data_IF_129872074075
#
_entry.id   IF_129872074075
#
_cell.length_a   1.000
_cell.length_b   1.000
_cell.length_c   1.000
_cell.angle_alpha   90.00
_cell.angle_beta   90.00
_cell.angle_gamma   90.00
#
_symmetry.space_group_name_H-M   'P 1'
#
loop_
_entity.id
_entity.type
_entity.pdbx_description
1 polymer ?
#
# COMPACT_ATOMS: atom_id res chain seq x y z
N UNK A 1 16.07 -7.70 -10.50
CA UNK A 1 16.59 -6.30 -10.19
C UNK A 1 15.64 -5.74 -9.36
N UNK A 2 16.18 -5.86 -7.58
CA UNK A 2 15.04 -5.73 -7.03
C UNK A 2 15.16 -4.26 -7.11
N UNK A 3 13.63 -3.55 -6.91
CA UNK A 3 13.51 -2.14 -7.13
C UNK A 3 12.83 -1.95 -5.69
N UNK A 4 13.37 -1.17 -4.95
CA UNK A 4 13.61 -0.40 -3.75
C UNK A 4 12.77 1.17 -3.87
N UNK A 5 11.98 1.41 -2.70
CA UNK A 5 11.32 2.16 -2.91
C UNK A 5 10.45 3.05 -1.28
N UNK A 6 11.11 3.66 -0.86
CA UNK A 6 10.85 4.41 0.54
C UNK A 6 10.80 5.80 0.22
N UNK A 7 9.10 6.47 0.78
CA UNK A 7 7.98 7.65 0.76
C UNK A 7 8.24 7.66 2.28
N UNK A 8 8.13 8.85 2.84
CA UNK A 8 7.25 8.97 3.98
C UNK A 8 6.47 10.66 3.80
N UNK A 9 5.78 11.00 4.61
CA UNK A 9 4.98 12.39 5.11
C UNK A 9 4.73 12.06 6.90
N UNK A 10 4.32 13.98 6.93
CA UNK A 10 4.32 13.67 8.06
C UNK A 10 2.89 14.52 8.28
N UNK A 11 2.05 14.00 9.25
CA UNK A 11 0.23 14.62 9.12
C UNK A 11 0.02 15.02 10.52
N UNK A 12 -0.82 15.86 10.19
CA UNK A 12 -1.46 16.56 11.22
C UNK A 12 -2.49 15.66 11.95
N UNK A 13 -2.59 14.09 11.91
CA UNK A 13 -3.12 13.29 12.65
C UNK A 13 -2.74 12.24 13.30
N UNK A 14 -3.47 11.79 14.54
CA UNK A 14 -2.95 10.65 14.99
C UNK A 14 -2.51 9.46 14.58
N UNK A 15 -1.60 8.76 14.83
CA UNK A 15 -1.63 7.23 14.05
C UNK A 15 -2.04 6.38 13.71
N UNK A 16 -3.17 6.17 14.96
CA UNK A 16 -4.30 5.33 15.08
C UNK A 16 -4.89 5.29 13.88
N UNK A 17 -5.30 7.03 13.30
CA UNK A 17 -6.27 7.01 12.45
C UNK A 17 -5.67 6.89 10.97
N UNK A 18 -4.13 7.13 10.32
CA UNK A 18 -3.84 6.59 9.81
C UNK A 18 -3.19 5.22 9.55
N UNK A 19 -3.02 4.29 10.75
CA UNK A 19 -2.84 2.98 10.54
C UNK A 19 -4.42 2.37 9.77
N UNK A 20 -5.52 3.08 10.42
CA UNK A 20 -6.52 2.77 10.42
C UNK A 20 -7.41 3.14 9.06
N UNK A 21 -7.02 4.16 8.53
CA UNK A 21 -6.85 4.38 7.30
C UNK A 21 -6.31 3.49 6.03
N UNK A 22 -4.66 3.50 6.07
CA UNK A 22 -3.76 2.24 5.65
C UNK A 22 -4.86 0.80 5.99
N UNK A 23 -5.37 0.62 6.54
CA UNK A 23 -5.48 -0.73 7.07
C UNK A 23 -7.15 -1.22 6.37
N UNK A 24 -7.52 0.01 6.03
CA UNK A 24 -8.80 -0.21 5.19
C UNK A 24 -8.67 -0.44 3.90
N UNK A 25 -8.17 -1.56 3.22
CA UNK A 25 -7.83 -1.76 1.69
C UNK A 25 -9.20 -2.20 1.01
N UNK A 26 -10.50 -2.32 1.62
CA UNK A 26 -11.71 -2.28 0.83
C UNK A 26 -11.80 -0.83 0.66
N UNK A 27 -11.39 0.26 0.36
CA UNK A 27 -11.95 1.12 0.14
C UNK A 27 -10.82 1.76 -1.13
N UNK A 28 -9.88 1.15 -1.19
CA UNK A 28 -8.32 1.58 -1.53
C UNK A 28 -8.91 2.23 -3.12
N UNK A 29 -9.83 1.06 -3.93
CA UNK A 29 -10.59 2.03 -5.32
C UNK A 29 -11.19 3.20 -5.23
N UNK A 30 -11.47 3.51 -4.05
CA UNK A 30 -12.51 4.83 -4.01
C UNK A 30 -11.45 6.00 -4.14
N UNK A 31 -10.06 5.93 -3.96
CA UNK A 31 -9.04 6.94 -3.70
C UNK A 31 -7.54 7.15 -4.40
N UNK A 32 -7.42 5.66 -4.47
CA UNK A 32 -6.17 5.59 -5.93
C UNK A 32 -6.46 5.80 -7.24
N UNK A 33 -5.61 6.29 -7.97
CA UNK A 33 -6.21 6.26 -9.04
C UNK A 33 -5.90 5.42 -10.10
N UNK A 34 -4.72 4.39 -9.77
CA UNK A 34 -4.39 3.04 -10.23
C UNK A 34 -4.99 1.92 -10.28
N UNK A 35 -6.04 1.83 -8.38
CA UNK A 35 -6.21 0.72 -7.97
C UNK A 35 -7.58 0.69 -8.67
N UNK A 36 -7.72 -0.53 -9.42
CA UNK A 36 -9.34 -0.80 -10.45
C UNK A 36 -10.83 -1.61 -9.11
N UNK A 37 -9.54 -2.51 -8.49
CA UNK A 37 -10.43 -3.40 -7.66
C UNK A 37 -9.18 -3.75 -5.79
N UNK A 38 -10.13 -3.40 -4.85
CA UNK A 38 -9.44 -3.69 -3.86
C UNK A 38 -10.38 -4.75 -2.76
N UNK A 39 -10.12 -5.92 -2.39
CA UNK A 39 -10.88 -6.79 -1.74
C UNK A 39 -10.04 -7.46 -0.14
N UNK A 40 -10.57 -7.40 0.71
CA UNK A 40 -10.04 -7.83 2.18
C UNK A 40 -10.82 -9.57 1.69
N UNK A 41 -9.89 -10.66 1.57
CA UNK A 41 -10.05 -12.07 1.56
C UNK A 41 -10.32 -12.75 2.97
N UNK A 42 -9.70 -12.29 3.67
CA UNK A 42 -9.33 -12.66 5.26
C UNK A 42 -8.82 -11.48 6.40
N UNK A 43 -9.45 -11.79 7.43
CA UNK A 43 -9.07 -10.47 8.45
C UNK A 43 -9.26 -11.08 9.87
N UNK A 44 -8.35 -10.39 10.47
CA UNK A 44 -8.17 -10.45 11.89
C UNK A 44 -7.63 -9.64 12.52
N UNK A 45 -7.50 -9.40 14.22
CA UNK A 45 -6.36 -8.55 14.59
C UNK A 45 -5.29 -8.21 14.60
N UNK A 46 -4.64 -9.37 14.12
CA UNK A 46 -3.18 -9.43 13.67
C UNK A 46 -2.76 -9.57 12.18
N UNK A 47 -3.89 -10.05 11.43
CA UNK A 47 -3.53 -10.56 10.02
C UNK A 47 -4.50 -10.00 8.99
N UNK A 48 -4.27 -10.03 7.89
CA UNK A 48 -5.39 -9.60 6.61
C UNK A 48 -4.25 -10.29 5.89
N UNK A 49 -5.07 -10.90 4.89
CA UNK A 49 -5.00 -11.62 3.55
C UNK A 49 -6.24 -10.31 2.63
N UNK A 50 -5.19 -9.39 1.43
CA UNK A 50 -6.43 -9.09 0.60
C UNK A 50 -5.52 -8.87 -0.74
N UNK A 51 -6.59 -8.40 -1.69
CA UNK A 51 -6.04 -8.36 -3.15
C UNK A 51 -6.22 -7.38 -3.49
N UNK A 52 -5.38 -6.84 -4.54
CA UNK A 52 -5.62 -5.37 -4.99
C UNK A 52 -5.18 -5.79 -6.50
N UNK A 53 -6.13 -5.02 -7.61
CA UNK A 53 -6.34 -5.19 -8.89
C UNK A 53 -5.68 -3.70 -9.57
N UNK A 54 -4.31 -3.62 -9.93
CA UNK A 54 -3.95 -2.48 -10.88
C UNK A 54 -4.21 -2.54 -12.10
N UNK A 55 -4.79 -1.37 -12.69
CA UNK A 55 -4.84 -0.94 -13.81
C UNK A 55 -4.68 0.31 -14.59
N UNK A 56 -3.86 0.29 -15.60
CA UNK A 56 -4.09 1.32 -16.27
C UNK A 56 -4.00 1.12 -18.17
N UNK A 57 -5.03 1.55 -18.84
CA UNK A 57 -4.68 2.06 -20.27
C UNK A 57 -4.78 0.18 -20.99
N UNK A 58 -6.05 -0.50 -20.49
CA UNK A 58 -6.27 -1.78 -20.63
C UNK A 58 -5.42 -2.80 -20.25
N UNK A 59 -4.33 -2.52 -19.48
CA UNK A 59 -3.45 -3.55 -18.95
C UNK A 59 -4.12 -3.56 -17.20
N UNK A 60 -4.32 -4.56 -17.05
CA UNK A 60 -4.74 -4.87 -15.25
C UNK A 60 -4.01 -6.17 -14.98
N UNK A 61 -3.78 -6.09 -13.54
CA UNK A 61 -3.28 -7.40 -13.00
C UNK A 61 -3.42 -7.33 -11.90
N UNK A 62 -3.65 -8.23 -11.08
CA UNK A 62 -3.81 -8.44 -9.37
C UNK A 62 -2.57 -9.11 -8.72
N UNK A 63 -2.60 -8.74 -7.81
CA UNK A 63 -2.18 -9.56 -6.53
C UNK A 63 -2.68 -9.59 -5.14
N UNK A 64 -1.95 -10.75 -4.57
CA UNK A 64 -2.34 -10.70 -3.29
C UNK A 64 -1.26 -10.72 -2.36
N UNK A 65 -1.47 -9.81 -1.16
CA UNK A 65 -0.28 -9.60 0.15
C UNK A 65 -1.27 -10.59 1.36
N UNK A 66 -0.24 -10.74 2.30
CA UNK A 66 -0.67 -11.23 3.87
C UNK A 66 -0.08 -10.42 4.68
N UNK A 67 -0.63 -9.88 5.16
CA UNK A 67 -0.34 -8.78 6.41
C UNK A 67 -0.28 -9.13 7.42
N UNK A 68 1.01 -8.32 8.33
CA UNK A 68 0.99 -8.78 9.62
C UNK A 68 0.75 -7.31 10.38
N UNK A 69 -0.38 -7.21 10.92
CA UNK A 69 -0.64 -6.11 11.54
C UNK A 69 -0.45 -5.70 13.03
N UNK A 70 0.68 -4.65 13.63
CA UNK A 70 0.23 -4.01 14.62
C UNK A 70 -0.24 -2.59 14.64
N UNK A 71 -1.67 -2.70 15.69
CA UNK A 71 -2.33 -1.37 15.02
C UNK A 71 -1.78 -0.59 15.53
N UNK A 72 -2.32 0.90 15.18
CA UNK A 72 -1.28 1.87 15.46
C UNK A 72 0.03 2.28 15.12
N UNK A 73 1.02 1.42 14.83
CA UNK A 73 2.52 1.45 14.34
C UNK A 73 3.11 1.06 13.65
N UNK A 74 2.53 -0.84 12.71
CA UNK A 74 2.96 -1.22 11.62
C UNK A 74 2.31 -2.01 11.03
N UNK A 75 2.15 -2.11 9.23
CA UNK A 75 1.41 -3.26 8.60
C UNK A 75 2.66 -3.42 7.55
N UNK A 76 3.35 -4.72 7.75
CA UNK A 76 4.43 -5.56 6.82
C UNK A 76 3.50 -6.47 6.03
N UNK A 77 3.34 -6.33 4.73
CA UNK A 77 3.05 -6.75 3.43
C UNK A 77 3.63 -7.80 2.95
N UNK A 78 3.65 -8.91 2.43
CA UNK A 78 4.27 -10.03 2.15
C UNK A 78 3.48 -10.53 1.11
N UNK A 79 4.36 -10.61 -0.39
CA UNK A 79 3.25 -11.41 -1.33
C UNK A 79 2.88 -12.60 -0.93
N UNK A 80 1.76 -13.31 -1.63
CA UNK A 80 1.21 -14.31 -1.43
C UNK A 80 0.93 -15.03 -2.89
N UNK A 81 0.55 -14.17 -3.97
CA UNK A 81 0.20 -14.57 -5.01
C UNK A 81 0.53 -13.19 -5.87
N UNK A 82 0.86 -13.62 -7.62
CA UNK A 82 0.88 -11.88 -8.59
C UNK A 82 1.85 -11.97 -9.10
N UNK A 83 2.27 -11.33 -10.14
CA UNK A 83 3.12 -10.95 -11.41
C UNK A 83 4.04 -11.00 -10.44
N UNK A 84 4.71 -10.99 -9.72
CA UNK A 84 5.90 -10.71 -8.98
C UNK A 84 6.44 -12.19 -8.48
N UNK A 85 7.98 -12.10 -8.27
CA UNK A 85 9.00 -13.26 -7.41
C UNK A 85 8.42 -12.90 -5.99
N UNK A 86 8.61 -11.61 -5.72
CA UNK A 86 9.07 -11.23 -4.41
C UNK A 86 8.02 -9.47 -4.39
N UNK A 87 7.58 -9.39 -3.46
CA UNK A 87 7.14 -8.23 -3.21
C UNK A 87 7.14 -7.76 -1.38
N UNK A 88 7.90 -7.45 -0.92
CA UNK A 88 7.65 -7.31 0.50
C UNK A 88 7.69 -5.60 0.88
N UNK A 89 6.69 -5.21 1.95
CA UNK A 89 6.53 -3.74 2.11
C UNK A 89 5.90 -3.72 3.68
N UNK A 90 6.68 -2.59 3.62
CA UNK A 90 6.50 -1.71 5.52
C UNK A 90 5.70 -0.65 5.40
N UNK A 91 4.82 -0.22 5.90
CA UNK A 91 4.31 0.69 6.71
C UNK A 91 4.55 0.94 8.14
N UNK A 92 5.67 1.96 8.30
CA UNK A 92 5.47 2.69 9.77
C UNK A 92 4.55 4.19 10.10
N UNK A 93 3.97 3.91 11.22
CA UNK A 93 3.02 5.01 11.71
C UNK A 93 4.23 5.54 13.38
N UNK A 94 4.68 6.38 12.72
CA UNK A 94 5.89 6.93 14.33
C UNK A 94 4.31 8.23 14.74
N UNK A 95 4.01 8.07 15.72
CA UNK A 95 3.78 9.04 16.37
C UNK A 95 4.77 10.16 17.12
N UNK A 96 4.77 11.54 16.60
CA UNK A 96 5.00 12.14 16.92
C UNK A 96 4.96 12.97 18.52
N UNK A 97 3.68 13.14 18.73
CA UNK A 97 2.37 13.68 19.09
C UNK A 97 1.35 13.35 19.24
N UNK A 98 0.03 13.91 20.12
CA UNK A 98 -0.89 13.08 20.10
C UNK A 98 -1.57 13.23 18.70
N UNK A 99 -1.15 14.17 18.44
CA UNK A 99 -2.31 15.00 16.60
C UNK A 99 -1.02 14.99 15.87
N UNK A 100 -0.01 14.43 15.58
CA UNK A 100 1.23 14.15 14.68
C UNK A 100 1.55 12.91 14.33
N UNK A 101 2.05 12.50 13.34
CA UNK A 101 2.32 11.48 13.14
C UNK A 101 3.48 11.41 11.39
N UNK A 102 4.21 10.72 11.85
CA UNK A 102 5.15 10.32 10.46
C UNK A 102 4.89 9.08 9.84
N UNK A 103 3.95 8.79 9.00
CA UNK A 103 3.59 8.09 8.00
C UNK A 103 4.71 7.13 7.01
N UNK A 104 5.53 6.33 7.03
CA UNK A 104 6.34 5.82 6.02
C UNK A 104 6.35 4.53 5.19
N UNK A 105 6.42 4.04 4.01
CA UNK A 105 6.36 3.02 3.38
C UNK A 105 7.58 2.58 3.09
N UNK A 106 8.08 1.72 3.44
CA UNK A 106 9.50 0.79 2.37
C UNK A 106 8.95 0.11 1.92
N UNK A 107 8.96 -0.03 0.14
CA UNK A 107 8.79 -1.26 -0.83
C UNK A 107 9.82 -1.54 -1.29
N UNK A 108 10.10 -3.10 -1.50
CA UNK A 108 11.01 -3.87 -1.67
C UNK A 108 10.32 -5.00 -2.63
N UNK A 109 10.15 -4.51 -4.43
CA UNK A 109 9.74 -5.78 -5.21
C UNK A 109 10.37 -6.31 -6.64
N UNK A 110 10.55 -7.35 -6.79
CA UNK A 110 10.81 -8.02 -8.21
C UNK A 110 9.88 -8.75 -9.07
N UNK A 111 10.27 -8.19 -10.16
CA UNK A 111 9.04 -9.02 -11.49
C UNK A 111 9.32 -10.06 -11.89
N UNK A 112 8.63 -11.27 -11.91
CA UNK A 112 8.38 -12.90 -12.24
C UNK A 112 8.85 -12.41 -13.73
N UNK A 113 9.80 -12.05 -14.92
CA UNK A 113 10.62 -11.91 -15.39
C UNK A 113 10.82 -10.50 -16.02
N UNK A 114 11.66 -10.61 -17.54
CA UNK A 114 11.81 -9.36 -18.34
C UNK A 114 10.36 -8.55 -18.66
N UNK A 115 9.31 -9.33 -19.47
CA UNK A 115 8.40 -9.36 -19.96
C UNK A 115 7.21 -8.49 -19.37
N UNK A 116 7.30 -8.82 -17.91
CA UNK A 116 6.16 -8.88 -16.92
C UNK A 116 6.38 -7.45 -16.62
N UNK A 117 8.10 -7.15 -16.60
CA UNK A 117 8.87 -5.90 -15.80
C UNK A 117 8.38 -5.03 -17.57
N UNK A 118 8.13 -5.08 -18.41
CA UNK A 118 8.12 -4.15 -19.68
C UNK A 118 6.63 -3.94 -19.64
N UNK A 119 5.79 -4.78 -19.28
CA UNK A 119 4.47 -3.84 -19.22
C UNK A 119 3.81 -3.72 -18.08
N UNK A 120 4.39 -4.01 -16.88
CA UNK A 120 3.98 -3.64 -15.42
C UNK A 120 4.56 -2.79 -14.97
N UNK A 121 6.09 -2.97 -15.35
CA UNK A 121 6.75 -1.86 -14.72
C UNK A 121 6.54 -0.35 -14.40
N UNK A 122 5.83 -0.08 -15.85
CA UNK A 122 5.82 1.41 -15.09
C UNK A 122 4.33 1.89 -14.48
N UNK A 123 2.92 1.26 -14.26
CA UNK A 123 1.99 1.30 -13.50
C UNK A 123 2.82 1.16 -12.30
N UNK A 124 2.88 -0.63 -12.21
CA UNK A 124 3.38 -0.54 -10.30
C UNK A 124 4.42 0.13 -9.50
N UNK A 125 5.57 0.73 -10.40
CA UNK A 125 6.25 1.93 -10.74
C UNK A 125 5.50 3.10 -10.09
N UNK A 126 4.66 3.70 -10.91
CA UNK A 126 3.96 4.93 -10.78
C UNK A 126 3.15 4.77 -9.31
N UNK A 127 2.45 3.57 -9.27
CA UNK A 127 1.37 3.14 -8.18
C UNK A 127 2.46 3.43 -6.89
N UNK A 128 3.43 2.89 -6.98
CA UNK A 128 4.53 2.69 -5.23
C UNK A 128 5.09 4.34 -5.28
N UNK A 129 5.35 5.23 -6.20
CA UNK A 129 5.81 6.23 -6.27
C UNK A 129 4.43 7.27 -5.19
N UNK A 130 3.30 6.76 -5.68
CA UNK A 130 2.49 7.95 -5.48
C UNK A 130 1.15 7.23 -4.06
N UNK A 131 1.72 6.03 -3.67
CA UNK A 131 1.05 6.08 -3.03
C UNK A 131 0.69 6.46 -1.39
N UNK A 132 1.86 6.65 -1.10
CA UNK A 132 1.71 7.66 0.49
C UNK A 132 1.29 9.04 0.19
N UNK A 133 1.32 9.96 -1.07
CA UNK A 133 0.59 10.95 -1.59
C UNK A 133 -0.66 11.04 -1.59
N UNK A 134 -1.09 9.91 -1.91
CA UNK A 134 -2.72 9.49 -2.31
C UNK A 134 -3.10 9.44 -1.05
N UNK A 135 -2.34 8.82 0.26
CA UNK A 135 -2.86 8.45 1.65
C UNK A 135 -3.09 10.11 2.01
N UNK A 136 -2.23 10.33 2.13
CA UNK A 136 -1.69 12.30 2.83
C UNK A 136 -3.13 12.90 2.15
N UNK A 137 -3.36 13.02 0.81
CA UNK A 137 -4.27 13.27 0.21
C UNK A 137 -6.04 12.82 0.80
N UNK A 138 -5.92 11.84 1.28
CA UNK A 138 -6.88 10.89 1.57
C UNK A 138 -7.50 11.60 3.18
N UNK A 139 -5.77 11.12 3.86
CA UNK A 139 -6.24 11.91 5.29
C UNK A 139 -7.13 13.29 5.25
N UNK A 140 -6.51 14.09 4.73
CA UNK A 140 -7.03 15.44 4.40
C UNK A 140 -8.86 15.52 4.34
N UNK A 141 -8.95 14.84 3.27
CA UNK A 141 -10.43 15.06 2.86
C UNK A 141 -11.33 14.09 3.92
N UNK A 142 -10.89 13.25 4.40
CA UNK A 142 -11.83 12.75 5.81
C UNK A 142 -11.49 13.15 6.94
N UNK A 143 -10.75 14.14 7.37
CA UNK A 143 -10.23 14.52 8.62
C UNK A 143 -9.99 16.78 8.53
N UNK A 144 -9.94 17.02 7.43
CA UNK A 144 -9.74 18.28 7.24
C UNK A 144 -10.66 19.08 6.87
#
# INVERSE_FOLDING_TARGET
MTTHIQRSALLPYPAQALYDLVNDVARYSEFLPWCSSAKVLEASDERMRASLEIAKGGLSQHFVTQNTLVPGQSIVMDLVEGPFNQLHGVWTFKALGEKACKISLDLSFDYAGPIVRATLGPLFNQAANTLVDAFCQRAKELHG
#
